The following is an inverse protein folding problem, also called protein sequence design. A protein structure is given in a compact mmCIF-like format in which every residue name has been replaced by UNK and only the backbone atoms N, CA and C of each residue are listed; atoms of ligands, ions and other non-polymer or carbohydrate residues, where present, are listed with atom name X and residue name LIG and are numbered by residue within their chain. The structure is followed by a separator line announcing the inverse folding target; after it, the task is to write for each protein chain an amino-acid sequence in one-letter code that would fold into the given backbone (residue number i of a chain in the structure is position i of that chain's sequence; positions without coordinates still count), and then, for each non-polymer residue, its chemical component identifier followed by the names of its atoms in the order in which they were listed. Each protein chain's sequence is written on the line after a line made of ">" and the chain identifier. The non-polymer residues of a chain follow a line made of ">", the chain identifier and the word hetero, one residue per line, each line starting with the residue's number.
data_IF_342902650436
#
_entry.id   IF_342902650436
#
_cell.length_a   1.000
_cell.length_b   1.000
_cell.length_c   1.000
_cell.angle_alpha   90.00
_cell.angle_beta   90.00
_cell.angle_gamma   90.00
#
_symmetry.space_group_name_H-M   'P 1'
#
loop_
_entity.id
_entity.type
_entity.pdbx_description
1 polymer ?
#
# COMPACT_ATOMS: atom_id res chain seq x y z
N UNK A 1 7.96 -7.75 12.89
CA UNK A 1 7.80 -6.11 13.77
C UNK A 1 6.74 -5.24 12.80
N UNK A 2 5.60 -6.27 11.97
CA UNK A 2 4.47 -5.02 11.56
C UNK A 2 4.68 -3.65 10.60
N UNK A 3 5.91 -3.11 10.34
CA UNK A 3 6.79 -2.21 9.93
C UNK A 3 7.21 -2.31 8.39
N UNK A 4 6.63 -1.58 7.34
CA UNK A 4 7.01 -1.13 5.87
C UNK A 4 8.41 -1.56 6.29
N UNK A 5 8.81 -1.89 4.75
CA UNK A 5 9.78 -2.05 4.19
C UNK A 5 10.45 -1.30 3.05
N UNK A 6 11.12 -0.89 2.44
CA UNK A 6 11.70 -0.36 0.88
C UNK A 6 11.71 -1.49 0.45
N UNK A 7 10.49 -1.60 -0.97
CA UNK A 7 10.48 -2.45 -2.00
C UNK A 7 9.61 -3.52 -1.30
N UNK A 8 8.33 -3.04 -0.15
CA UNK A 8 7.10 -3.57 0.00
C UNK A 8 6.17 -3.10 -1.32
N UNK A 9 5.76 -4.04 -1.92
CA UNK A 9 4.72 -3.78 -2.73
C UNK A 9 3.11 -3.62 -2.58
N UNK A 10 2.94 -1.96 -2.47
CA UNK A 10 1.15 -2.11 -2.43
C UNK A 10 0.71 -2.76 -3.16
N UNK A 11 -0.41 -3.43 -2.51
CA UNK A 11 -1.48 -4.17 -3.59
C UNK A 11 -2.71 -3.57 -3.07
N UNK A 12 -2.96 -3.04 -1.86
CA UNK A 12 -4.83 -2.52 -1.78
C UNK A 12 -4.44 -1.23 -0.94
N UNK A 13 -5.35 -0.96 -0.63
CA UNK A 13 -5.15 0.59 0.83
C UNK A 13 -6.77 0.47 0.92
N UNK A 14 -7.10 0.31 2.53
CA UNK A 14 -8.55 0.47 2.73
C UNK A 14 -9.43 -0.72 2.27
N UNK A 15 -9.08 -1.81 1.65
CA UNK A 15 -9.70 -2.74 0.66
C UNK A 15 -9.96 -2.26 -0.66
N UNK A 16 -9.31 -1.45 -1.34
CA UNK A 16 -9.23 -1.15 -2.37
C UNK A 16 -7.80 -1.66 -3.07
N UNK A 17 -8.23 -2.55 -4.37
CA UNK A 17 -7.16 -3.15 -4.58
C UNK A 17 -6.31 -1.62 -5.90
N UNK A 18 -5.14 -2.06 -5.71
CA UNK A 18 -4.17 -1.33 -6.58
C UNK A 18 -3.77 -2.01 -7.87
N UNK A 19 -3.83 -3.41 -7.58
CA UNK A 19 -3.48 -4.19 -8.87
C UNK A 19 -4.33 -3.81 -10.10
N UNK A 20 -3.55 -3.56 -11.33
CA UNK A 20 -3.62 -3.38 -12.79
C UNK A 20 -3.95 -2.02 -12.75
N UNK A 21 -3.65 -1.23 -11.69
CA UNK A 21 -3.95 0.05 -12.12
C UNK A 21 -2.53 0.99 -12.52
N UNK A 22 -2.81 1.75 -12.87
CA UNK A 22 -1.73 2.56 -13.50
C UNK A 22 -0.25 2.86 -11.99
N UNK A 23 0.65 3.10 -12.35
CA UNK A 23 1.37 3.44 -10.97
C UNK A 23 0.98 5.00 -10.04
N UNK A 24 0.65 5.94 -11.14
CA UNK A 24 0.07 7.41 -11.20
C UNK A 24 -1.31 7.02 -10.57
N UNK A 25 -2.48 6.43 -11.04
CA UNK A 25 -3.60 6.10 -10.20
C UNK A 25 -3.68 5.19 -9.42
N UNK A 26 -2.68 4.49 -8.84
CA UNK A 26 -2.37 3.56 -7.42
C UNK A 26 -2.22 4.30 -7.01
N UNK A 27 -1.22 5.51 -6.75
CA UNK A 27 -0.54 6.96 -6.21
C UNK A 27 -1.61 7.59 -5.56
N UNK A 28 -2.85 8.17 -6.41
CA UNK A 28 -3.84 8.90 -6.29
C UNK A 28 -4.72 8.01 -5.76
N UNK A 29 -4.61 6.93 -5.84
CA UNK A 29 -5.79 6.35 -4.67
C UNK A 29 -5.64 6.03 -3.48
N UNK A 30 -4.06 5.83 -3.24
CA UNK A 30 -3.58 5.88 -1.61
C UNK A 30 -3.60 7.43 -0.87
N UNK A 31 -3.46 8.54 -1.99
CA UNK A 31 -3.61 9.97 -1.56
C UNK A 31 -4.55 10.17 -0.82
N UNK A 32 -5.66 9.54 -1.63
CA UNK A 32 -7.30 9.85 -0.95
C UNK A 32 -7.54 9.36 0.16
N UNK A 33 -6.88 8.28 0.23
CA UNK A 33 -7.32 6.71 0.91
C UNK A 33 -6.67 8.08 2.46
N UNK A 34 -5.25 8.56 2.57
CA UNK A 34 -4.62 9.21 3.25
C UNK A 34 -4.99 10.82 3.62
N UNK A 35 -6.13 11.42 2.39
CA UNK A 35 -6.73 12.66 2.86
C UNK A 35 -8.17 12.47 3.87
N UNK A 36 -8.34 13.95 4.18
CA UNK A 36 -9.41 13.93 5.19
C UNK A 36 -10.30 13.49 4.74
N UNK A 37 -10.82 13.77 3.37
CA UNK A 37 -12.10 12.72 2.72
C UNK A 37 -11.93 11.44 2.62
N UNK A 38 -11.00 10.81 2.67
CA UNK A 38 -11.00 9.05 3.24
C UNK A 38 -10.45 8.36 4.27
N UNK A 39 -9.92 9.66 5.63
CA UNK A 39 -9.27 8.85 6.68
C UNK A 39 -10.11 8.89 7.82
N UNK A 40 -11.53 9.06 7.95
CA UNK A 40 -12.28 9.19 9.08
C UNK A 40 -11.65 8.42 10.41
N UNK A 41 -10.85 7.50 10.05
CA UNK A 41 -10.80 6.38 11.20
C UNK A 41 -9.40 7.37 12.21
N UNK A 42 -8.60 8.05 11.24
CA UNK A 42 -7.31 8.66 11.52
C UNK A 42 -6.07 7.49 10.86
N UNK A 43 -6.62 6.38 10.53
CA UNK A 43 -5.56 4.95 10.18
C UNK A 43 -5.88 4.62 9.06
N UNK A 44 -4.97 4.66 7.86
CA UNK A 44 -5.42 3.45 6.90
C UNK A 44 -4.86 2.01 6.72
N UNK A 45 -5.56 1.13 6.67
CA UNK A 45 -5.04 -0.06 6.11
C UNK A 45 -4.22 -0.11 4.92
N UNK A 46 -3.35 -1.08 5.11
CA UNK A 46 -2.28 -1.50 3.13
C UNK A 46 -2.42 -3.07 3.66
N UNK A 47 -2.42 -3.57 2.12
CA UNK A 47 -2.08 -4.87 2.39
C UNK A 47 -0.96 -4.96 1.03
N UNK A 48 0.00 -5.75 1.68
CA UNK A 48 1.60 -5.69 0.24
C UNK A 48 2.14 -6.96 0.73
N UNK A 49 2.87 -6.80 -1.14
CA UNK A 49 3.26 -8.22 -0.74
C UNK A 49 5.04 -7.58 -0.46
N UNK A 50 5.06 -8.73 0.12
CA UNK A 50 7.19 -9.00 0.24
C UNK A 50 7.95 -9.98 -0.36
N UNK A 51 8.39 -9.34 -0.91
CA UNK A 51 9.48 -10.51 -1.22
C UNK A 51 10.23 -10.55 -0.60
N UNK A 52 10.41 -12.18 0.16
CA UNK A 52 11.63 -12.60 1.09
C UNK A 52 13.27 -12.28 -0.33
N UNK A 53 13.97 -11.67 0.57
CA UNK A 53 15.36 -11.33 -0.11
C UNK A 53 15.76 -12.55 -0.67
N UNK A 54 16.49 -13.05 -1.82
CA UNK A 54 17.19 -14.41 -1.80
C UNK A 54 18.01 -13.91 -0.80
N UNK A 55 17.89 -15.43 0.16
CA UNK A 55 19.27 -15.85 0.85
C UNK A 55 20.28 -15.87 0.14
N UNK A 56 21.11 -15.01 -0.37
CA UNK A 56 22.18 -14.98 -1.21
C UNK A 56 23.21 -15.83 0.17
N UNK A 57 23.48 -17.02 -0.09
CA UNK A 57 24.56 -18.11 0.52
C UNK A 57 25.77 -17.76 -0.39
#
# INVERSE_FOLDING_TARGET
>A
DGRLRVNDQLIAVNGETLLGKSNHEAMETLRRSMSMEGNLRGMIQLVVLRALAPTTQ
#
